data_IF_205163205408
#
_entry.id   IF_205163205408
#
_cell.length_a   1.000
_cell.length_b   1.000
_cell.length_c   1.000
_cell.angle_alpha   90.00
_cell.angle_beta   90.00
_cell.angle_gamma   90.00
#
_symmetry.space_group_name_H-M   'P 1'
#
loop_
_entity.id
_entity.type
_entity.pdbx_description
1 polymer ?
#
# COMPACT_ATOMS: atom_id res chain seq x y z
N UNK A 1 9.83 -14.54 -0.65
CA UNK A 1 10.97 -15.36 -1.11
C UNK A 1 12.39 -14.53 -0.50
N UNK A 2 13.57 -14.62 -0.67
CA UNK A 2 14.74 -13.58 -0.47
C UNK A 2 13.96 -11.99 -1.23
N UNK A 3 14.48 -11.03 0.21
CA UNK A 3 13.85 -9.46 -0.51
C UNK A 3 14.69 -9.40 -1.92
N UNK A 4 15.90 -10.13 -2.49
CA UNK A 4 16.65 -9.77 -3.35
C UNK A 4 16.24 -10.69 -4.59
N UNK A 5 15.78 -11.93 -4.35
CA UNK A 5 14.93 -12.65 -5.01
C UNK A 5 13.28 -12.10 -5.60
N UNK A 6 12.86 -11.65 -4.80
CA UNK A 6 11.50 -10.61 -4.88
C UNK A 6 11.80 -9.34 -5.86
N UNK A 7 12.83 -8.79 -5.67
CA UNK A 7 13.36 -7.21 -6.39
C UNK A 7 13.64 -7.86 -7.80
N UNK A 8 14.05 -9.11 -8.12
CA UNK A 8 14.78 -9.40 -9.27
C UNK A 8 13.49 -9.89 -10.31
N UNK A 9 12.28 -10.58 -9.51
CA UNK A 9 11.36 -11.23 -10.57
C UNK A 9 10.06 -9.73 -10.70
N UNK A 10 10.24 -8.71 -9.55
CA UNK A 10 9.97 -7.93 -10.01
C UNK A 10 10.17 -6.39 -11.11
N UNK A 11 11.45 -6.64 -10.93
CA UNK A 11 12.51 -5.98 -12.67
C UNK A 11 11.64 -7.18 -13.70
N UNK A 12 11.66 -8.27 -13.80
CA UNK A 12 11.46 -9.21 -14.68
C UNK A 12 9.78 -9.05 -15.07
N UNK A 13 9.03 -8.81 -14.46
CA UNK A 13 7.67 -7.99 -14.23
C UNK A 13 7.61 -6.63 -15.70
N UNK A 14 8.73 -6.00 -14.81
CA UNK A 14 8.18 -4.47 -15.63
C UNK A 14 9.06 -4.59 -17.10
N UNK A 15 10.40 -5.62 -16.90
CA UNK A 15 11.11 -5.87 -18.57
C UNK A 15 10.21 -6.23 -19.65
N UNK A 16 8.94 -7.79 -18.63
CA UNK A 16 8.15 -7.96 -19.76
C UNK A 16 7.12 -7.43 -20.38
N UNK A 17 6.53 -6.15 -19.55
CA UNK A 17 5.68 -5.58 -19.57
C UNK A 17 5.78 -4.15 -20.88
N UNK A 18 7.23 -4.15 -21.11
CA UNK A 18 7.75 -3.13 -21.59
C UNK A 18 8.14 -3.70 -22.77
N UNK A 19 8.51 -4.96 -22.76
CA UNK A 19 8.68 -6.03 -24.28
C UNK A 19 7.18 -6.22 -24.93
N UNK A 20 6.63 -6.37 -23.67
CA UNK A 20 4.91 -6.57 -24.61
C UNK A 20 4.18 -5.30 -24.74
N UNK A 21 4.66 -4.27 -24.74
CA UNK A 21 3.70 -3.57 -24.77
C UNK A 21 2.05 -2.77 -23.69
N UNK A 22 2.81 -3.30 -22.58
CA UNK A 22 1.99 -3.62 -21.11
C UNK A 22 1.70 -2.11 -20.68
N UNK A 23 0.96 -1.21 -21.59
CA UNK A 23 0.86 0.38 -20.69
C UNK A 23 -0.44 0.85 -19.89
N UNK A 24 -1.14 -0.05 -19.70
CA UNK A 24 -2.48 -0.04 -18.77
C UNK A 24 -2.53 -0.43 -17.51
N UNK A 25 -1.77 -1.37 -17.32
CA UNK A 25 -1.32 -1.90 -16.07
C UNK A 25 -0.42 -1.51 -15.42
N UNK A 26 -0.38 -1.37 -13.66
CA UNK A 26 0.45 -0.65 -13.25
C UNK A 26 1.50 -2.02 -12.70
N UNK A 27 2.65 -2.02 -12.45
CA UNK A 27 3.29 -3.61 -12.16
C UNK A 27 3.41 -3.64 -11.00
N UNK A 28 3.68 -2.39 -10.39
CA UNK A 28 3.52 -2.41 -8.71
C UNK A 28 2.91 -0.75 -8.23
N UNK A 29 2.36 -1.18 -7.37
CA UNK A 29 1.47 -0.28 -6.20
C UNK A 29 2.65 -0.12 -5.24
N UNK A 30 3.07 1.00 -5.22
CA UNK A 30 4.29 1.36 -4.18
C UNK A 30 3.57 1.81 -3.16
N UNK A 31 3.52 1.06 -1.94
CA UNK A 31 2.41 1.33 -1.07
C UNK A 31 3.14 1.69 0.71
N UNK A 32 2.60 2.85 1.06
CA UNK A 32 2.40 3.66 2.18
C UNK A 32 1.40 3.38 3.68
N UNK A 33 0.42 2.38 2.74
CA UNK A 33 -0.60 2.13 3.62
C UNK A 33 -0.20 1.31 5.14
N UNK A 34 0.00 0.24 4.26
CA UNK A 34 0.75 -1.06 5.42
C UNK A 34 1.55 -0.34 6.88
N UNK A 35 2.54 0.40 5.53
CA UNK A 35 3.42 1.52 6.72
C UNK A 35 2.55 2.02 7.87
N UNK A 36 2.18 2.73 7.51
CA UNK A 36 1.08 3.81 8.84
C UNK A 36 0.31 2.53 9.64
N UNK A 37 -0.32 1.88 9.15
CA UNK A 37 -0.84 0.73 9.58
C UNK A 37 -0.09 0.21 11.01
N UNK A 38 0.96 -0.38 10.58
CA UNK A 38 1.67 -0.95 11.47
C UNK A 38 2.00 0.49 12.47
N UNK A 39 2.44 1.51 12.66
CA UNK A 39 3.04 1.96 13.48
C UNK A 39 3.18 3.61 13.05
N UNK A 40 3.60 3.64 11.56
CA UNK A 40 4.29 5.12 11.06
C UNK A 40 3.60 6.55 11.52
N UNK A 41 4.04 7.29 11.39
CA UNK A 41 3.52 8.65 11.80
C UNK A 41 3.16 8.78 10.27
N UNK A 42 2.80 10.09 9.73
CA UNK A 42 2.21 10.54 7.99
C UNK A 42 3.68 11.07 7.24
N UNK A 43 4.51 11.72 8.02
CA UNK A 43 5.96 11.68 7.69
C UNK A 43 7.00 10.35 7.61
N UNK A 44 7.29 9.93 8.31
CA UNK A 44 7.51 8.42 7.94
C UNK A 44 6.77 7.75 7.15
N UNK A 45 5.60 7.68 6.72
CA UNK A 45 4.67 6.45 5.65
C UNK A 45 5.49 7.66 4.59
N UNK A 46 5.09 9.03 4.28
CA UNK A 46 5.03 9.56 2.93
C UNK A 46 7.02 9.38 2.61
N UNK A 47 7.85 9.77 3.55
CA UNK A 47 9.32 9.43 3.21
C UNK A 47 9.88 7.62 3.02
N UNK A 48 9.13 6.46 3.49
CA UNK A 48 9.65 5.36 3.15
C UNK A 48 8.89 5.07 2.22
N UNK A 49 7.57 5.11 1.79
CA UNK A 49 7.11 5.38 0.48
C UNK A 49 7.56 5.50 -0.63
N UNK A 50 8.20 6.78 -0.91
CA UNK A 50 8.47 7.65 -1.45
C UNK A 50 9.88 6.78 -2.19
N UNK A 51 10.81 6.40 -0.64
CA UNK A 51 12.36 6.16 -1.12
C UNK A 51 12.34 4.40 -1.33
N UNK A 52 11.41 3.85 -1.24
CA UNK A 52 11.01 2.88 -2.08
C UNK A 52 10.87 2.99 -3.15
N UNK A 53 9.41 3.97 -3.67
CA UNK A 53 9.43 4.09 -4.97
C UNK A 53 11.06 4.42 -6.21
N UNK A 54 11.84 5.05 -5.48
CA UNK A 54 13.01 5.69 -6.35
C UNK A 54 13.46 4.29 -5.91
N UNK A 55 14.20 3.36 -4.89
CA UNK A 55 14.39 2.13 -5.16
C UNK A 55 14.36 1.51 -6.12
N UNK A 56 12.52 1.28 -6.72
CA UNK A 56 12.29 0.06 -7.80
C UNK A 56 12.83 1.41 -8.48
N UNK A 57 13.09 2.61 -8.96
CA UNK A 57 13.50 3.29 -10.22
C UNK A 57 14.85 2.91 -10.91
N UNK A 58 15.73 3.13 -9.80
CA UNK A 58 17.53 2.74 -9.48
C UNK A 58 17.70 1.40 -9.74
N UNK A 59 16.60 0.16 -9.53
CA UNK A 59 16.51 -0.99 -9.56
C UNK A 59 16.26 -1.25 -11.12
N UNK A 60 15.50 -0.73 -11.60
CA UNK A 60 15.29 -1.07 -13.33
C UNK A 60 15.86 -0.08 -14.44
N UNK A 61 16.51 0.96 -13.47
CA UNK A 61 17.40 1.67 -14.69
C UNK A 61 18.88 0.99 -14.19
N UNK A 62 19.22 0.10 -13.46
CA UNK A 62 20.38 -0.79 -13.19
C UNK A 62 20.60 -1.68 -14.29
N UNK A 63 18.81 -1.96 -14.43
CA UNK A 63 18.42 -3.35 -15.94
C UNK A 63 18.72 -2.58 -16.95
N UNK A 64 19.04 -1.25 -17.40
CA UNK A 64 18.79 -0.70 -18.62
C UNK A 64 17.54 -0.42 -19.29
N UNK A 65 16.70 -0.64 -18.65
CA UNK A 65 15.53 -0.14 -18.49
C UNK A 65 15.12 1.65 -19.27
N UNK A 66 14.57 2.18 -20.12
CA UNK A 66 14.81 3.60 -20.18
C UNK A 66 13.54 4.28 -19.23
N UNK A 67 13.83 5.62 -18.39
CA UNK A 67 12.98 5.71 -17.54
C UNK A 67 11.47 6.13 -17.91
N UNK A 68 11.44 6.38 -19.03
CA UNK A 68 10.05 6.88 -19.34
C UNK A 68 9.34 5.05 -20.05
N UNK A 69 9.50 4.00 -19.93
CA UNK A 69 9.34 3.07 -20.59
C UNK A 69 8.37 2.51 -19.36
N UNK A 70 8.85 3.04 -17.92
CA UNK A 70 8.43 1.64 -16.36
C UNK A 70 7.82 3.10 -15.72
N UNK A 71 8.07 4.43 -15.82
CA UNK A 71 7.79 5.38 -14.76
C UNK A 71 6.75 5.67 -14.74
N UNK A 72 5.76 5.40 -15.70
CA UNK A 72 4.44 5.70 -16.04
C UNK A 72 3.03 4.83 -15.69
N UNK A 73 4.33 3.36 -15.18
CA UNK A 73 3.45 2.26 -14.92
C UNK A 73 3.48 1.88 -13.46
N UNK A 74 4.39 3.13 -12.76
CA UNK A 74 4.25 3.01 -11.50
C UNK A 74 3.12 3.57 -10.86
N UNK A 75 2.26 2.91 -9.75
CA UNK A 75 1.06 3.56 -8.80
C UNK A 75 1.79 3.13 -7.05
N UNK A 76 1.47 4.41 -6.93
CA UNK A 76 1.38 4.57 -5.38
C UNK A 76 -0.07 4.69 -4.47
N UNK A 77 -0.02 3.95 -2.94
CA UNK A 77 -0.75 3.80 -2.66
C UNK A 77 -0.43 4.29 -0.85
N UNK A 78 -1.35 5.04 -0.10
CA UNK A 78 -0.91 5.92 1.08
C UNK A 78 -2.35 5.31 1.77
N UNK A 79 -2.46 5.71 3.00
CA UNK A 79 -3.66 5.86 4.37
C UNK A 79 -3.16 7.72 4.55
N UNK A 80 -4.99 7.54 4.72
CA UNK A 80 -4.94 8.99 5.27
C UNK A 80 -5.55 9.02 6.95
N UNK A 81 -5.06 8.98 7.51
CA UNK A 81 -5.28 9.31 9.30
C UNK A 81 -5.90 10.94 9.30
N UNK A 82 -5.57 11.18 10.73
CA UNK A 82 -6.20 12.33 11.61
C UNK A 82 -5.41 13.55 12.01
N UNK A 83 -3.44 12.89 11.40
CA UNK A 83 -2.74 13.62 11.92
C UNK A 83 -2.78 15.21 10.63
N UNK A 84 -2.71 15.85 10.85
CA UNK A 84 -2.50 17.57 10.24
C UNK A 84 -1.97 16.73 8.49
N UNK A 85 -0.79 16.24 8.41
CA UNK A 85 0.05 15.82 7.64
C UNK A 85 -0.51 15.36 6.40
N UNK A 86 -1.57 14.28 6.61
CA UNK A 86 -2.37 14.17 5.53
C UNK A 86 -3.05 15.02 5.00
N UNK A 87 -3.22 16.02 5.20
CA UNK A 87 -3.99 16.86 4.32
C UNK A 87 -3.47 17.65 2.89
N UNK A 88 -1.74 17.34 2.93
CA UNK A 88 -1.13 17.25 2.17
C UNK A 88 -0.19 16.30 1.67
N UNK A 89 -0.61 15.02 2.20
CA UNK A 89 0.09 13.98 1.86
C UNK A 89 0.16 13.71 -0.13
N UNK A 90 -0.52 13.97 -0.33
CA UNK A 90 -0.74 13.38 -1.89
C UNK A 90 0.20 15.04 -2.93
N UNK A 91 -0.13 16.11 -2.55
CA UNK A 91 0.46 17.54 -3.05
C UNK A 91 2.00 17.16 -2.83
N UNK A 92 2.71 16.34 -1.85
CA UNK A 92 3.50 16.94 -1.20
C UNK A 92 4.71 15.73 -1.84
N UNK A 93 3.84 14.66 -2.13
CA UNK A 93 4.53 13.03 -2.84
C UNK A 93 4.36 13.47 -4.13
N UNK A 94 3.59 14.27 -5.13
CA UNK A 94 3.27 14.83 -6.58
C UNK A 94 4.56 15.92 -6.57
N UNK A 95 4.64 17.01 -5.84
CA UNK A 95 6.02 17.55 -6.47
C UNK A 95 7.13 16.80 -5.72
N UNK A 96 7.57 16.32 -5.05
CA UNK A 96 8.64 15.47 -4.91
C UNK A 96 9.16 14.76 -6.05
N UNK A 97 8.29 14.02 -6.46
CA UNK A 97 8.35 12.88 -7.60
C UNK A 97 8.56 13.57 -8.94
N UNK A 98 7.51 14.78 -8.88
CA UNK A 98 8.07 15.51 -10.19
C UNK A 98 9.21 16.28 -10.49
N UNK A 99 9.45 16.81 -9.38
CA UNK A 99 10.77 17.52 -9.41
C UNK A 99 12.27 16.52 -9.95
N UNK A 100 12.02 15.58 -9.31
CA UNK A 100 13.31 14.51 -8.97
C UNK A 100 13.29 13.72 -10.14
N UNK A 101 12.17 13.53 -10.90
CA UNK A 101 11.70 12.72 -12.32
C UNK A 101 12.29 13.50 -13.77
N UNK A 102 11.85 15.24 -13.14
CA UNK A 102 11.91 15.75 -14.50
C UNK A 102 13.92 16.28 -14.08
N UNK A 103 14.54 16.42 -12.98
CA UNK A 103 15.73 17.03 -12.95
C UNK A 103 16.71 15.74 -12.55
N UNK A 104 16.37 15.45 -11.66
CA UNK A 104 17.26 14.12 -11.50
C UNK A 104 17.40 12.62 -12.77
N UNK A 105 16.41 12.85 -13.23
CA UNK A 105 16.14 11.68 -13.77
C UNK A 105 15.98 11.82 -15.14
N UNK A 106 15.85 13.31 -15.81
CA UNK A 106 15.28 13.78 -17.37
C UNK A 106 14.26 13.11 -18.09
N UNK A 107 13.03 12.14 -17.08
CA UNK A 107 11.69 11.99 -17.09
C UNK A 107 11.05 12.71 -18.49
N UNK A 108 10.28 12.05 -19.31
CA UNK A 108 9.05 13.21 -19.92
C UNK A 108 7.44 13.47 -18.90
N UNK A 109 7.18 14.21 -19.41
CA UNK A 109 5.96 15.02 -18.88
C UNK A 109 5.03 13.78 -18.51
N UNK A 110 4.53 12.74 -18.99
CA UNK A 110 4.22 11.70 -18.30
C UNK A 110 4.53 11.04 -16.91
N UNK A 111 5.60 10.50 -16.93
CA UNK A 111 6.52 9.92 -15.78
C UNK A 111 6.51 10.73 -14.84
N UNK A 112 6.64 12.12 -14.40
CA UNK A 112 6.12 13.12 -13.64
C UNK A 112 5.46 13.30 -12.55
N UNK A 113 4.29 12.78 -13.15
CA UNK A 113 2.99 12.31 -12.58
C UNK A 113 2.85 11.42 -11.77
N UNK A 114 3.12 12.04 -10.74
CA UNK A 114 2.82 10.48 -9.99
C UNK A 114 1.10 10.58 -9.89
N UNK A 115 0.62 9.14 -9.89
CA UNK A 115 -0.96 8.57 -9.44
C UNK A 115 -0.63 7.91 -8.24
N UNK A 116 -1.88 8.15 -6.98
CA UNK A 116 -1.66 7.31 -6.18
C UNK A 116 -3.71 7.34 -5.54
N UNK A 117 -3.40 5.59 -5.36
CA UNK A 117 -4.78 5.35 -4.51
C UNK A 117 -4.85 5.88 -3.14
N UNK A 118 -5.22 5.94 -2.29
CA UNK A 118 -5.72 6.76 -1.33
C UNK A 118 -6.38 5.54 0.05
N UNK A 119 -6.55 5.13 1.07
CA UNK A 119 -7.39 4.53 1.64
C UNK A 119 -7.44 5.17 3.12
N UNK A 120 -8.94 5.31 3.76
CA UNK A 120 -8.87 5.69 5.40
C UNK A 120 -7.90 5.05 6.00
N UNK A 121 -7.46 5.63 7.34
CA UNK A 121 -6.87 4.55 7.97
C UNK A 121 -7.86 3.39 8.96
N UNK A 122 -7.22 2.45 9.01
CA UNK A 122 -8.02 1.35 9.64
C UNK A 122 -7.58 1.28 11.04
N UNK A 123 -6.49 2.17 11.04
CA UNK A 123 -6.21 2.07 12.56
C UNK A 123 -6.81 2.86 13.44
N UNK A 124 -7.22 4.14 12.81
CA UNK A 124 -8.10 5.04 13.48
C UNK A 124 -9.50 4.44 13.61
N UNK A 125 -9.91 3.64 13.11
CA UNK A 125 -10.99 2.62 13.77
C UNK A 125 -11.38 2.26 14.88
N UNK A 126 -12.15 2.04 16.01
CA UNK A 126 -12.18 1.30 16.92
C UNK A 126 -13.61 0.63 16.88
N UNK A 127 -13.47 -0.60 17.92
CA UNK A 127 -14.35 -1.22 18.65
C UNK A 127 -15.73 -1.11 19.54
N UNK A 128 -15.20 -0.06 19.89
CA UNK A 128 -15.83 0.99 21.22
C UNK A 128 -16.34 2.10 20.23
N UNK A 129 -18.23 2.50 20.59
CA UNK A 129 -18.63 3.17 19.48
C UNK A 129 -17.89 3.21 18.00
N UNK A 130 -18.28 2.26 17.58
CA UNK A 130 -18.29 1.55 16.12
C UNK A 130 -18.70 2.53 14.98
N UNK A 131 -20.27 3.34 15.83
CA UNK A 131 -20.89 4.42 14.99
C UNK A 131 -19.85 5.71 14.69
N UNK A 132 -19.10 5.86 15.56
CA UNK A 132 -18.21 7.23 15.55
C UNK A 132 -17.26 6.71 14.21
N UNK A 133 -16.69 5.68 13.78
CA UNK A 133 -16.02 5.65 12.98
C UNK A 133 -16.00 6.47 12.05
N UNK A 134 -17.85 6.22 11.21
CA UNK A 134 -18.03 6.77 9.52
C UNK A 134 -17.72 8.63 10.17
N UNK A 135 -17.51 8.91 11.10
CA UNK A 135 -17.25 10.42 11.27
C UNK A 135 -15.88 10.42 10.94
N UNK A 136 -15.02 9.61 11.76
CA UNK A 136 -13.71 9.30 10.96
C UNK A 136 -13.26 9.24 9.37
N UNK A 137 -13.98 8.36 9.46
CA UNK A 137 -13.90 7.92 8.18
C UNK A 137 -14.29 9.46 6.87
N UNK A 138 -15.31 9.86 7.14
CA UNK A 138 -15.96 11.08 6.48
C UNK A 138 -14.82 12.14 6.45
N UNK A 139 -14.14 12.74 7.47
CA UNK A 139 -13.11 13.66 7.59
C UNK A 139 -11.88 12.97 6.69
N UNK A 140 -11.35 11.93 6.41
CA UNK A 140 -10.24 11.35 5.79
C UNK A 140 -10.81 10.85 4.26
N UNK A 141 -11.83 11.06 4.23
CA UNK A 141 -12.05 10.72 2.56
C UNK A 141 -11.73 12.66 2.42
N UNK A 142 -12.73 13.21 2.85
CA UNK A 142 -12.89 14.96 2.74
C UNK A 142 -11.36 15.20 2.11
N UNK A 143 -10.12 15.07 3.07
CA UNK A 143 -8.89 15.29 2.23
C UNK A 143 -8.29 15.11 1.76
N UNK A 144 -8.74 13.33 1.33
CA UNK A 144 -8.21 13.01 0.12
C UNK A 144 -8.97 12.89 -1.22
N UNK A 145 -9.97 13.58 -1.31
CA UNK A 145 -10.78 14.28 -2.42
C UNK A 145 -10.42 15.97 -2.45
N UNK A 146 -10.11 16.83 -1.27
CA UNK A 146 -9.69 18.23 -1.51
C UNK A 146 -8.14 17.97 -1.80
N UNK A 147 -7.34 17.08 -1.93
CA UNK A 147 -5.97 16.78 -1.97
C UNK A 147 -5.80 16.32 -3.60
N UNK A 148 -7.12 15.85 -4.15
CA UNK A 148 -7.28 15.67 -5.38
C UNK A 148 -6.48 14.05 -5.45
N UNK A 149 -6.91 12.94 -4.84
CA UNK A 149 -6.39 11.79 -4.98
C UNK A 149 -6.92 11.40 -6.15
N UNK A 150 -6.19 10.11 -6.93
CA UNK A 150 -6.70 9.87 -8.10
C UNK A 150 -8.11 8.32 -7.81
N UNK A 151 -7.42 8.09 -6.54
CA UNK A 151 -8.66 6.94 -6.56
C UNK A 151 -8.78 6.97 -4.86
N UNK A 152 -9.84 6.31 -4.22
CA UNK A 152 -10.26 6.61 -2.59
C UNK A 152 -10.76 5.35 -2.34
N UNK A 153 -10.37 4.66 -0.92
CA UNK A 153 -11.28 3.62 -0.70
C UNK A 153 -11.37 4.20 0.65
N UNK A 154 -12.90 4.12 0.96
CA UNK A 154 -13.37 4.43 2.49
C UNK A 154 -14.07 3.18 3.35
N UNK A 155 -13.21 2.76 4.85
CA UNK A 155 -13.29 2.08 5.21
C UNK A 155 -14.72 1.95 5.82
N UNK A 156 -15.36 0.73 6.39
CA UNK A 156 -16.80 0.55 6.74
C UNK A 156 -16.70 0.88 8.36
N UNK A 157 -17.72 0.96 8.82
CA UNK A 157 -17.71 1.93 10.18
C UNK A 157 -17.24 0.36 11.09
N UNK A 158 -17.47 -1.07 10.96
CA UNK A 158 -17.58 -1.84 11.51
C UNK A 158 -16.20 -2.63 11.26
N UNK A 159 -15.09 -2.10 10.76
CA UNK A 159 -14.05 -2.71 10.54
C UNK A 159 -12.80 -2.60 11.36
N UNK A 160 -13.18 -2.30 12.86
CA UNK A 160 -12.21 -3.07 13.76
C UNK A 160 -12.62 -4.37 14.34
N UNK A 161 -14.09 -4.66 13.82
CA UNK A 161 -14.39 -5.96 14.17
C UNK A 161 -14.60 -7.18 12.98
N UNK A 162 -14.68 -6.75 11.92
CA UNK A 162 -15.05 -7.64 10.80
C UNK A 162 -14.63 -6.99 9.51
N UNK A 163 -14.80 -8.02 8.51
CA UNK A 163 -15.00 -7.17 7.26
C UNK A 163 -16.61 -6.69 6.63
N UNK A 164 -16.62 -5.88 6.01
CA UNK A 164 -17.40 -4.85 5.98
C UNK A 164 -19.16 -6.26 5.37
N UNK A 165 -19.92 -5.92 6.01
CA UNK A 165 -21.39 -6.55 5.43
C UNK A 165 -21.66 -5.67 4.26
N UNK A 166 -23.10 -6.16 3.45
CA UNK A 166 -23.67 -5.63 2.67
C UNK A 166 -23.86 -4.21 3.33
N UNK A 167 -25.07 -3.81 4.36
CA UNK A 167 -24.84 -2.73 4.75
C UNK A 167 -23.48 -1.58 5.25
N UNK A 168 -22.74 -2.11 5.67
CA UNK A 168 -22.05 -1.68 6.28
C UNK A 168 -20.82 -0.84 4.91
N UNK A 169 -20.71 -1.48 4.30
CA UNK A 169 -20.30 -0.91 2.57
C UNK A 169 -21.14 0.18 1.80
N UNK A 170 -21.95 -0.01 2.08
CA UNK A 170 -23.47 1.01 1.58
C UNK A 170 -22.89 1.95 2.03
N UNK A 171 -22.95 2.25 3.81
CA UNK A 171 -22.50 3.45 4.48
C UNK A 171 -21.25 3.79 3.99
N UNK A 172 -20.30 2.95 3.97
CA UNK A 172 -18.74 3.55 3.73
C UNK A 172 -18.82 4.15 2.13
N UNK A 173 -19.26 3.64 1.04
CA UNK A 173 -19.69 4.30 -0.28
C UNK A 173 -20.44 5.62 -0.40
N UNK A 174 -20.99 6.04 0.64
CA UNK A 174 -22.11 6.64 0.57
C UNK A 174 -21.35 7.80 0.89
N UNK A 175 -20.27 7.65 1.78
CA UNK A 175 -19.23 8.50 2.30
C UNK A 175 -18.71 9.13 1.13
N UNK A 176 -18.73 8.88 0.27
CA UNK A 176 -17.67 9.22 -0.94
C UNK A 176 -18.67 9.76 -1.89
N UNK A 177 -20.25 9.72 -2.23
CA UNK A 177 -21.24 9.74 -2.84
C UNK A 177 -21.73 11.13 -2.54
N UNK A 178 -21.73 11.61 -1.11
CA UNK A 178 -22.00 12.82 -0.27
C UNK A 178 -20.98 13.52 -0.68
N UNK A 179 -19.78 12.97 -0.12
CA UNK A 179 -18.51 14.41 -0.63
C UNK A 179 -18.88 15.01 -2.05
N UNK A 180 -18.84 13.61 -2.99
CA UNK A 180 -18.78 14.09 -4.63
C UNK A 180 -19.89 14.46 -5.13
N UNK A 181 -20.72 14.44 -4.40
CA UNK A 181 -22.35 14.85 -5.50
C UNK A 181 -23.28 15.79 -4.30
N UNK A 182 -23.21 15.98 -3.01
CA UNK A 182 -23.60 17.09 -2.32
C UNK A 182 -23.00 18.33 -1.41
N UNK A 183 -21.75 17.93 -1.18
CA UNK A 183 -20.94 18.71 -0.34
C UNK A 183 -20.77 20.38 -1.46
N UNK A 184 -21.00 20.94 -1.06
CA UNK A 184 -20.92 22.47 -2.00
C UNK A 184 -19.17 22.42 -2.58
N UNK A 185 -18.23 22.42 -1.18
CA UNK A 185 -17.14 23.10 -1.56
C UNK A 185 -16.28 22.20 -2.40
N UNK A 186 -16.38 20.72 -2.70
CA UNK A 186 -15.88 19.71 -3.50
C UNK A 186 -16.45 20.34 -4.64
N UNK A 187 -17.17 21.31 -5.15
CA UNK A 187 -17.22 21.64 -6.64
C UNK A 187 -16.37 22.08 -7.65
N UNK A 188 -15.39 22.75 -6.46
CA UNK A 188 -13.98 23.42 -6.60
C UNK A 188 -12.96 22.03 -6.43
N UNK A 189 -12.31 21.95 -7.73
CA UNK A 189 -11.09 20.71 -7.69
C UNK A 189 -10.16 21.72 -7.00
N UNK A 190 -9.93 22.40 -6.39
CA UNK A 190 -8.39 23.29 -6.00
C UNK A 190 -8.45 23.67 -4.66
N UNK A 191 -9.70 23.10 -3.18
CA UNK A 191 -10.02 24.14 -2.79
C UNK A 191 -8.83 24.43 -1.81
N UNK A 192 -7.57 23.79 -1.66
CA UNK A 192 -6.86 23.73 -0.81
C UNK A 192 -5.75 24.58 -1.15
N UNK A 193 -5.63 25.52 -2.24
CA UNK A 193 -4.57 26.27 -2.97
C UNK A 193 -4.56 27.95 -2.49
N UNK A 194 -3.62 28.07 -2.08
CA UNK A 194 -4.10 29.60 -1.18
C UNK A 194 -4.34 29.66 -0.06
N UNK A 195 -4.51 28.42 0.81
CA UNK A 195 -4.57 28.53 2.27
C UNK A 195 -3.31 28.72 2.95
N UNK A 196 -2.74 29.62 3.42
CA UNK A 196 -2.20 29.98 4.53
C UNK A 196 -1.62 28.09 4.84
N UNK A 197 -1.99 28.06 5.81
CA UNK A 197 -1.60 26.47 6.82
C UNK A 197 -1.59 25.66 5.64
N UNK A 198 -2.32 25.35 4.32
CA UNK A 198 -1.66 24.28 3.69
C UNK A 198 -0.60 24.29 2.49
N UNK A 199 -0.07 25.69 2.04
CA UNK A 199 1.32 26.06 1.73
C UNK A 199 2.41 25.67 2.56
N UNK A 200 2.45 26.08 3.88
CA UNK A 200 3.45 26.35 5.38
C UNK A 200 3.28 25.33 5.45
N UNK A 201 2.29 23.78 5.97
CA UNK A 201 2.30 22.59 6.06
C UNK A 201 2.86 21.57 4.66
N UNK A 202 2.68 22.27 3.43
CA UNK A 202 3.26 21.33 2.78
C UNK A 202 4.78 21.74 2.39
N UNK A 203 5.38 22.44 2.83
CA UNK A 203 6.78 23.05 3.05
C UNK A 203 7.19 22.67 4.06
N UNK A 204 6.88 22.19 5.18
CA UNK A 204 7.01 21.78 6.37
C UNK A 204 7.34 20.23 6.38
N UNK A 205 6.17 19.43 5.40
CA UNK A 205 6.31 18.15 5.64
C UNK A 205 7.55 17.54 4.31
N UNK A 206 7.44 18.74 3.12
CA UNK A 206 8.26 18.37 2.12
C UNK A 206 9.85 18.28 2.60
N UNK A 207 10.25 18.96 3.02
CA UNK A 207 11.66 19.65 4.02
C UNK A 207 12.08 17.94 5.24
N UNK A 208 10.61 17.61 5.93
CA UNK A 208 10.52 16.80 6.93
C UNK A 208 11.18 15.54 5.98
N UNK A 209 10.47 15.19 4.76
CA UNK A 209 10.31 13.71 4.28
C UNK A 209 12.02 13.78 3.58
N UNK A 210 12.64 14.57 3.31
CA UNK A 210 14.16 15.42 2.29
C UNK A 210 14.83 14.98 3.52
N UNK A 211 14.62 15.52 4.83
CA UNK A 211 15.50 15.32 5.90
C UNK A 211 15.71 13.70 6.28
N UNK A 212 14.50 12.76 6.09
CA UNK A 212 14.51 11.23 6.34
C UNK A 212 14.81 10.63 4.97
N UNK A 213 15.05 11.11 3.37
CA UNK A 213 15.65 10.27 2.62
C UNK A 213 17.85 10.72 3.03
N UNK A 214 18.07 11.86 3.51
CA UNK A 214 18.90 11.50 3.88
C UNK A 214 19.75 11.04 4.96
N UNK A 215 18.72 10.46 5.92
CA UNK A 215 19.17 9.44 7.39
C UNK A 215 18.92 8.08 6.61
N UNK A 216 18.43 7.64 5.61
CA UNK A 216 18.25 6.45 4.51
C UNK A 216 19.70 6.31 3.75
N UNK A 217 19.45 7.26 3.12
CA UNK A 217 20.93 7.56 2.14
C UNK A 217 22.23 7.13 2.92
N UNK A 218 22.43 7.73 4.03
CA UNK A 218 23.46 7.69 5.12
C UNK A 218 23.96 6.13 5.63
N UNK A 219 22.49 5.31 5.46
CA UNK A 219 22.72 4.04 5.76
C UNK A 219 22.41 2.97 4.85
N UNK A 220 22.83 3.73 3.36
CA UNK A 220 23.25 2.79 2.36
C UNK A 220 22.13 2.61 1.32
N UNK A 221 21.11 3.34 1.64
CA UNK A 221 19.98 3.35 1.24
C UNK A 221 19.08 2.64 1.76
N UNK A 222 17.27 2.28 1.00
CA UNK A 222 16.81 1.93 1.44
C UNK A 222 16.87 0.20 1.93
N UNK A 223 17.66 -0.54 0.85
CA UNK A 223 18.43 -1.91 1.05
C UNK A 223 19.32 -1.98 2.25
N UNK A 224 20.52 -0.88 2.28
CA UNK A 224 21.40 -0.93 3.80
C UNK A 224 20.30 -0.52 5.11
N UNK A 225 19.28 0.17 4.96
CA UNK A 225 18.61 0.89 6.14
C UNK A 225 17.87 -0.73 6.26
N UNK A 226 16.92 -1.31 5.30
CA UNK A 226 16.52 -2.59 5.98
C UNK A 226 17.43 -3.70 6.61
N UNK A 227 18.69 -3.60 5.78
CA UNK A 227 19.69 -4.69 6.66
C UNK A 227 19.53 -4.52 7.82
N UNK A 228 19.82 -3.40 8.43
CA UNK A 228 20.27 -2.89 9.80
C UNK A 228 19.29 -2.47 10.86
N UNK A 229 17.65 -2.93 9.84
CA UNK A 229 16.24 -3.33 10.78
C UNK A 229 15.95 -1.42 11.04
N UNK A 230 16.78 -0.29 10.20
CA UNK A 230 16.16 0.72 10.81
C UNK A 230 14.40 1.60 10.89
N UNK A 231 14.29 0.79 9.29
CA UNK A 231 12.10 1.21 8.60
C UNK A 231 11.26 0.83 9.48
N UNK A 232 11.76 -0.37 10.18
CA UNK A 232 11.20 -1.84 10.93
C UNK A 232 11.13 -1.06 12.30
N UNK A 233 12.33 -0.56 13.12
CA UNK A 233 12.29 -0.43 14.29
C UNK A 233 11.87 0.94 14.97
N UNK A 234 12.19 1.88 13.71
CA UNK A 234 11.22 3.26 13.33
C UNK A 234 9.54 3.49 13.43
N UNK A 235 9.23 2.97 12.92
CA UNK A 235 7.76 2.14 12.64
C UNK A 235 7.34 1.70 13.80
N UNK A 236 7.87 0.54 15.08
CA UNK A 236 7.79 0.33 16.39
C UNK A 236 7.95 1.11 16.99
N UNK A 237 9.00 1.93 17.06
CA UNK A 237 8.88 2.94 18.03
C UNK A 237 8.22 4.32 18.30
N UNK A 238 7.34 4.64 16.57
CA UNK A 238 6.39 5.59 16.43
C UNK A 238 5.47 4.90 17.21
N UNK A 239 4.55 3.36 16.70
CA UNK A 239 3.66 3.08 17.47
C UNK A 239 3.49 2.52 18.89
N UNK A 240 4.76 2.52 19.01
CA UNK A 240 4.71 2.50 20.42
C UNK A 240 4.48 3.87 21.32
N UNK A 241 5.05 4.90 20.91
CA UNK A 241 4.31 6.20 21.32
C UNK A 241 3.26 6.50 21.08
N UNK A 242 2.33 6.56 20.06
CA UNK A 242 1.50 6.24 19.86
C UNK A 242 -0.04 5.47 20.81
N UNK A 243 0.58 4.28 21.24
CA UNK A 243 -0.61 3.89 22.01
C UNK A 243 0.00 4.02 23.58
N UNK A 244 1.07 4.39 23.97
CA UNK A 244 1.21 5.13 24.67
C UNK A 244 0.44 6.36 25.26
N UNK A 245 0.38 7.41 24.26
CA UNK A 245 -0.48 8.12 24.44
C UNK A 245 -2.01 8.33 24.31
N UNK A 246 -2.47 7.45 23.51
CA UNK A 246 -3.66 6.65 23.63
C UNK A 246 -4.06 5.90 25.05
N UNK A 247 -3.21 5.50 25.55
CA UNK A 247 -3.62 4.44 27.02
C UNK A 247 -3.42 5.43 27.84
N UNK A 248 -2.54 6.41 28.17
CA UNK A 248 -2.21 7.76 29.22
C UNK A 248 -3.23 8.77 28.84
N UNK A 249 -4.10 8.61 27.40
CA UNK A 249 -5.34 9.79 27.50
C UNK A 249 -4.33 11.41 27.03
N UNK A 250 -3.68 10.98 27.11
CA UNK A 250 -2.49 12.40 27.01
C UNK A 250 -2.82 13.07 25.00
N UNK A 251 -3.49 11.58 24.10
CA UNK A 251 -4.24 11.69 22.97
C UNK A 251 -5.57 11.20 23.00
N UNK A 252 -6.18 12.01 23.01
CA UNK A 252 -7.85 11.62 23.13
C UNK A 252 -8.48 11.03 21.80
N UNK A 253 -9.15 9.70 22.12
CA UNK A 253 -9.57 9.06 21.50
C UNK A 253 -11.12 8.74 22.10
N UNK A 254 -12.04 9.46 20.88
CA UNK A 254 -13.80 9.46 21.24
C UNK A 254 -14.31 8.52 21.58
N UNK A 255 -14.83 8.10 22.50
CA UNK A 255 -15.70 6.48 22.74
C UNK A 255 -14.54 5.49 23.43
N UNK A 256 -13.23 6.37 23.59
CA UNK A 256 -12.27 5.26 23.73
C UNK A 256 -11.44 5.61 24.96
N UNK A 257 -11.21 6.51 25.32
CA UNK A 257 -10.13 6.77 26.46
C UNK A 257 -11.06 8.11 26.99
N UNK A 258 -11.79 8.75 26.65
CA UNK A 258 -12.36 9.90 26.59
C UNK A 258 -14.20 10.28 25.66
N UNK A 259 -14.54 10.30 26.77
CA UNK A 259 -16.64 10.37 26.04
C UNK A 259 -16.57 9.09 26.36
N UNK A 260 -16.90 8.36 27.07
CA UNK A 260 -17.13 6.79 26.85
C UNK A 260 -18.37 6.71 26.81
N UNK A 261 -19.13 5.85 26.78
CA UNK A 261 -20.57 5.58 26.67
C UNK A 261 -21.16 5.03 28.49
N UNK A 262 -22.01 5.94 28.60
CA UNK A 262 -22.26 5.58 30.57
C UNK A 262 -23.26 4.55 30.58
N UNK A 263 -23.35 3.93 29.68
CA UNK A 263 -24.09 2.82 30.10
C UNK A 263 -22.92 1.60 29.62
N UNK A 264 -21.62 1.43 29.63
CA UNK A 264 -20.64 0.55 29.12
C UNK A 264 -20.74 0.10 27.97
N UNK A 265 -19.54 -0.20 27.19
CA UNK A 265 -19.21 -0.92 26.31
C UNK A 265 -19.98 -1.77 25.75
N UNK A 266 -21.28 -1.55 24.49
CA UNK A 266 -22.21 -2.28 24.18
C UNK A 266 -21.12 -3.66 23.37
N UNK A 267 -21.60 -4.86 24.25
CA UNK A 267 -20.58 -6.13 23.21
C UNK A 267 -22.00 -6.08 22.14
N UNK A 268 -21.68 -5.73 20.66
CA UNK A 268 -23.10 -6.13 19.74
C UNK A 268 -23.79 -7.29 19.53
N UNK A 269 -25.08 -7.17 20.94
CA UNK A 269 -25.62 -8.79 20.91
C UNK A 269 -25.31 -9.74 19.37
N UNK A 270 -25.20 -9.05 18.16
CA UNK A 270 -24.92 -10.08 17.11
C UNK A 270 -24.31 -9.12 15.99
N UNK A 271 -22.82 -9.30 15.77
CA UNK A 271 -22.37 -8.82 14.16
C UNK A 271 -21.91 -9.83 13.34
N UNK A 272 -23.12 -9.81 12.32
CA UNK A 272 -22.74 -10.70 11.53
C UNK A 272 -20.77 -11.10 10.86
N UNK A 273 -20.23 -12.05 11.01
CA UNK A 273 -18.97 -11.68 10.54
C UNK A 273 -18.93 -12.72 9.50
N UNK A 274 -18.82 -12.16 8.32
CA UNK A 274 -17.95 -12.84 7.33
C UNK A 274 -16.81 -13.89 7.43
N UNK A 275 -17.49 -15.14 7.05
CA UNK A 275 -16.54 -15.99 7.59
C UNK A 275 -16.93 -17.20 6.21
N UNK A 276 -16.04 -17.98 5.72
CA UNK A 276 -15.82 -18.80 5.09
C UNK A 276 -16.74 -19.54 5.29
N UNK A 277 -17.33 -20.50 4.52
CA UNK A 277 -18.57 -21.85 4.76
C UNK A 277 -17.34 -23.05 4.79
N UNK A 278 -17.78 -24.43 5.50
CA UNK A 278 -17.18 -25.37 5.28
C UNK A 278 -17.09 -26.12 3.47
N UNK A 279 -18.56 -25.99 2.89
CA UNK A 279 -18.88 -26.29 1.51
C UNK A 279 -17.64 -25.36 0.60
N UNK A 280 -16.99 -24.19 0.75
CA UNK A 280 -16.27 -23.43 0.30
C UNK A 280 -15.22 -24.09 -0.08
N UNK A 281 -14.69 -24.20 1.37
CA UNK A 281 -13.16 -24.89 1.68
C UNK A 281 -12.86 -26.88 1.34
N UNK A 282 -14.48 -27.02 1.05
CA UNK A 282 -14.25 -28.48 0.22
C UNK A 282 -14.29 -28.46 -1.00
N UNK A 283 -14.80 -27.29 -1.39
CA UNK A 283 -14.84 -27.07 -3.33
C UNK A 283 -13.59 -26.50 -3.35
N UNK A 284 -13.01 -25.73 -3.14
CA UNK A 284 -11.64 -24.91 -3.21
C UNK A 284 -10.26 -26.72 -3.33
N UNK A 285 -10.49 -27.86 -2.48
CA UNK A 285 -10.05 -28.97 -2.11
C UNK A 285 -9.98 -29.64 -3.35
N UNK A 286 -11.32 -29.60 -3.42
CA UNK A 286 -11.83 -30.57 -4.57
C UNK A 286 -11.10 -30.24 -6.08
N UNK A 287 -11.36 -28.57 -6.96
CA UNK A 287 -11.19 -28.27 -7.76
C UNK A 287 -9.24 -27.99 -7.79
N UNK A 288 -9.17 -27.49 -6.23
CA UNK A 288 -7.21 -27.70 -6.44
C UNK A 288 -6.89 -29.62 -7.30
N UNK A 289 -7.49 -30.29 -6.05
CA UNK A 289 -7.21 -31.16 -6.50
C UNK A 289 -7.41 -32.46 -8.15
N UNK A 290 -8.42 -31.36 -8.81
CA UNK A 290 -8.97 -31.90 -9.83
C UNK A 290 -7.79 -31.15 -11.30
N UNK A 291 -7.40 -29.81 -10.35
CA UNK A 291 -6.71 -29.21 -11.46
C UNK A 291 -5.26 -29.70 -11.51
N UNK A 292 -5.00 -30.46 -10.68
CA UNK A 292 -3.34 -31.11 -10.56
C UNK A 292 -3.59 -32.78 -10.77
N UNK A 293 -5.01 -32.92 -10.91
CA UNK A 293 -5.20 -34.43 -11.75
C UNK A 293 -4.81 -34.45 -13.61
N UNK A 294 -5.88 -32.91 -13.90
CA UNK A 294 -5.89 -32.85 -15.25
C UNK A 294 -4.58 -32.36 -15.98
N UNK A 295 -3.37 -31.68 -15.14
CA UNK A 295 -2.16 -31.12 -15.75
C UNK A 295 -1.39 -32.24 -14.84
N UNK A 296 -1.02 -33.25 -14.59
CA UNK A 296 -0.23 -34.10 -13.86
C UNK A 296 1.05 -34.67 -15.03
N UNK A 297 0.68 -34.09 -16.41
CA UNK A 297 1.65 -35.16 -17.12
C UNK A 297 2.32 -33.81 -17.75
N UNK A 298 2.38 -32.42 -17.38
CA UNK A 298 2.47 -31.18 -18.07
C UNK A 298 3.27 -30.63 -16.98
N UNK A 299 2.92 -30.68 -15.54
CA UNK A 299 2.85 -29.61 -14.79
C UNK A 299 4.78 -29.79 -14.20
N UNK A 300 5.59 -31.14 -14.08
CA UNK A 300 6.88 -30.92 -13.20
C UNK A 300 7.94 -30.65 -14.34
N UNK A 301 7.52 -31.03 -15.98
CA UNK A 301 8.69 -30.36 -16.70
C UNK A 301 8.15 -28.60 -16.95
N UNK A 302 7.26 -28.01 -16.68
CA UNK A 302 7.05 -26.66 -16.54
C UNK A 302 7.95 -25.93 -15.25
N UNK A 303 7.72 -27.36 -14.11
CA UNK A 303 8.23 -26.47 -12.74
C UNK A 303 9.74 -26.58 -13.01
N UNK A 304 10.19 -27.45 -13.35
CA UNK A 304 11.74 -27.32 -13.84
C UNK A 304 11.98 -26.66 -14.38
N UNK A 305 11.59 -26.30 -15.71
CA UNK A 305 11.97 -25.17 -16.51
C UNK A 305 11.70 -23.67 -16.10
N UNK A 306 10.37 -23.87 -14.97
CA UNK A 306 10.60 -22.53 -14.04
C UNK A 306 12.24 -22.04 -13.28
N UNK A 307 12.41 -23.41 -12.77
CA UNK A 307 13.17 -23.44 -11.63
C UNK A 307 14.38 -23.36 -12.50
N UNK A 308 14.80 -23.81 -13.71
CA UNK A 308 16.28 -23.81 -14.77
C UNK A 308 16.19 -22.39 -15.03
N UNK A 309 15.05 -21.61 -15.35
CA UNK A 309 15.34 -20.07 -15.81
C UNK A 309 15.69 -19.17 -14.53
N UNK A 310 15.42 -19.48 -13.58
CA UNK A 310 16.20 -18.43 -12.55
C UNK A 310 17.48 -19.20 -12.12
N UNK A 311 18.12 -20.23 -12.26
CA UNK A 311 19.66 -20.98 -12.30
C UNK A 311 20.13 -20.30 -13.57
N UNK A 312 19.71 -20.26 -14.44
CA UNK A 312 20.38 -19.14 -15.75
C UNK A 312 20.12 -17.85 -15.96
N UNK A 313 19.31 -17.33 -14.73
CA UNK A 313 19.54 -15.94 -14.91
C UNK A 313 18.73 -15.46 -15.86
N UNK A 314 17.86 -15.93 -16.69
CA UNK A 314 16.13 -16.01 -17.48
C UNK A 314 14.97 -15.06 -16.91
N UNK A 315 14.32 -14.45 -17.45
CA UNK A 315 12.69 -13.68 -16.88
C UNK A 315 11.72 -15.23 -16.48
N UNK A 316 12.39 -14.85 -15.35
CA UNK A 316 11.28 -15.74 -14.41
C UNK A 316 9.45 -15.27 -14.68
N UNK A 317 8.80 -14.02 -14.88
CA UNK A 317 8.24 -13.62 -15.15
C UNK A 317 7.35 -14.09 -16.56
N UNK A 318 8.16 -14.14 -17.22
CA UNK A 318 7.67 -15.20 -18.93
C UNK A 318 7.18 -16.40 -18.55
N UNK A 319 7.72 -17.40 -18.19
CA UNK A 319 8.01 -18.50 -17.94
C UNK A 319 6.56 -18.44 -16.78
N UNK A 320 6.00 -17.69 -15.91
CA UNK A 320 5.29 -17.91 -15.08
C UNK A 320 3.95 -17.72 -16.07
N UNK A 321 3.92 -16.80 -17.09
CA UNK A 321 2.97 -16.61 -17.85
C UNK A 321 1.92 -18.22 -18.52
N UNK A 322 3.05 -18.94 -18.86
CA UNK A 322 2.99 -20.52 -19.25
C UNK A 322 2.09 -21.40 -17.94
N UNK A 323 3.10 -21.31 -17.26
CA UNK A 323 3.58 -22.22 -15.48
C UNK A 323 1.65 -22.25 -14.99
N UNK A 324 1.20 -20.60 -14.85
CA UNK A 324 -0.34 -20.75 -14.11
C UNK A 324 -0.96 -21.63 -14.95
N UNK A 325 -0.80 -22.13 -16.29
CA UNK A 325 -1.97 -22.68 -16.82
C UNK A 325 -1.90 -24.18 -16.43
N UNK A 326 -1.14 -24.87 -15.68
CA UNK A 326 -0.63 -26.02 -15.53
C UNK A 326 -0.15 -26.32 -14.15
N UNK A 327 0.05 -25.38 -13.54
CA UNK A 327 0.69 -25.14 -12.03
C UNK A 327 0.15 -24.28 -10.97
N UNK A 328 -0.12 -25.20 -9.91
CA UNK A 328 -1.16 -23.93 -9.19
C UNK A 328 0.13 -23.24 -8.45
N UNK A 329 -0.57 -22.25 -7.26
CA UNK A 329 0.24 -21.50 -6.69
C UNK A 329 0.93 -21.86 -5.87
N UNK A 330 0.43 -22.90 -4.73
CA UNK A 330 1.81 -23.94 -4.14
C UNK A 330 2.80 -24.97 -4.37
N UNK A 331 2.50 -25.26 -6.43
CA UNK A 331 3.39 -25.83 -6.66
C UNK A 331 4.57 -24.82 -6.99
N UNK A 332 3.85 -23.77 -7.87
CA UNK A 332 5.36 -22.78 -8.35
C UNK A 332 5.78 -22.10 -7.14
N UNK A 333 5.28 -21.72 -6.06
CA UNK A 333 6.07 -21.17 -4.78
C UNK A 333 7.10 -21.90 -4.27
N UNK A 334 6.30 -23.45 -4.28
CA UNK A 334 7.68 -24.40 -3.70
C UNK A 334 8.63 -24.80 -5.36
N UNK A 335 8.41 -24.42 -5.89
CA UNK A 335 9.67 -24.68 -6.79
C UNK A 335 10.67 -23.43 -6.75
N UNK A 336 9.90 -22.45 -6.58
CA UNK A 336 10.73 -20.99 -6.64
C UNK A 336 11.47 -20.88 -5.10
N UNK A 337 11.16 -21.91 -3.82
CA UNK A 337 11.62 -22.10 -3.17
C UNK A 337 13.39 -22.51 -2.81
N UNK A 338 13.23 -23.56 -3.54
CA UNK A 338 14.41 -24.47 -3.93
C UNK A 338 15.47 -23.83 -4.82
N UNK A 339 15.10 -22.88 -5.22
CA UNK A 339 16.19 -21.94 -5.98
C UNK A 339 16.27 -20.26 -6.01
N UNK A 340 15.20 -20.22 -5.60
CA UNK A 340 15.06 -18.12 -4.95
C UNK A 340 15.15 -18.16 -3.52
N UNK A 341 14.88 -18.99 -2.68
CA UNK A 341 14.85 -19.02 -1.22
C UNK A 341 13.90 -18.49 -0.38
N UNK A 342 13.96 -18.95 0.52
CA UNK A 342 12.76 -18.10 1.67
C UNK A 342 13.27 -17.05 2.58
N UNK A 343 11.97 -16.28 2.60
CA UNK A 343 12.43 -15.39 3.74
C UNK A 343 12.43 -15.45 5.09
N UNK A 344 13.92 -14.97 5.62
CA UNK A 344 14.51 -15.10 6.26
C UNK A 344 13.63 -13.70 7.64
N UNK A 345 13.30 -13.58 8.35
CA UNK A 345 13.06 -12.83 9.26
C UNK A 345 14.16 -12.36 9.76
N UNK A 346 14.25 -10.95 9.11
CA UNK A 346 15.36 -9.92 10.00
C UNK A 346 14.47 -9.93 11.70
N UNK A 347 15.99 -10.12 12.83
CA UNK A 347 15.14 -9.77 14.26
C UNK A 347 15.03 -8.51 14.55
#
# INVERSE_FOLDING_TARGET
FSTEFSLKVMGDIAEYFVHHDVRNFYSVSISGYHIAEAGANPISQLAFTLANGFTYVEAYLARGMHIDDFAPNLSFFFSNGMDPEYTVIGRVARRIWAVALRERYGAGERSQKLKYHCQTSGRSLHAQEIAFNDIRTTLQALIATYDNANSLHTNAYDEAITTPTDESVRRAMAIQLVINREWGLARNENPNQGAFVIDELTELVEEAVLAEFEKIAERGGVLGAMETGYQRSKIQEESLHYEQLKHSGAYPIIGVNTFRNPYGDPVPGHIELARSTEEEKQSQLARLADFHARHAGEAPALLARLQQTVIDHGNVFEVLMDAVRCCSLGQITNALFEVGGQYRRSM
#
